data_IF_477566850952
#
_entry.id   IF_477566850952
#
_cell.length_a   1.000
_cell.length_b   1.000
_cell.length_c   1.000
_cell.angle_alpha   90.00
_cell.angle_beta   90.00
_cell.angle_gamma   90.00
#
_symmetry.space_group_name_H-M   'P 1'
#
loop_
_entity.id
_entity.type
_entity.pdbx_description
1 polymer ?
#
# COMPACT_ATOMS: atom_id res chain seq x y z
N UNK A 1 9.63 5.31 -7.63
CA UNK A 1 10.52 5.91 -7.08
C UNK A 1 10.81 7.10 -6.55
N UNK A 2 11.85 8.22 -7.46
CA UNK A 2 11.58 9.16 -7.71
C UNK A 2 10.48 10.31 -7.17
N UNK A 3 9.43 10.22 -7.37
CA UNK A 3 8.23 10.82 -7.59
C UNK A 3 7.94 10.35 -6.33
N UNK A 4 7.60 9.94 -5.80
CA UNK A 4 7.06 8.97 -3.98
C UNK A 4 8.51 10.11 -2.58
N UNK A 5 10.02 10.03 -3.31
CA UNK A 5 10.73 10.45 -2.57
C UNK A 5 10.44 11.87 -2.66
N UNK A 6 10.57 12.49 -3.96
CA UNK A 6 10.22 14.04 -4.11
C UNK A 6 8.79 14.46 -3.60
N UNK A 7 7.80 13.61 -3.17
CA UNK A 7 6.50 13.76 -2.26
C UNK A 7 6.67 13.65 -1.11
N UNK A 8 7.86 13.16 -0.34
CA UNK A 8 7.88 12.87 0.78
C UNK A 8 8.84 13.59 1.40
N UNK A 9 9.69 14.68 0.59
CA UNK A 9 10.41 15.59 0.91
C UNK A 9 10.42 17.25 1.33
N UNK A 10 9.40 17.13 1.41
CA UNK A 10 8.71 17.99 1.97
C UNK A 10 8.38 18.64 3.50
N UNK A 11 8.87 20.13 3.62
CA UNK A 11 8.69 20.27 4.68
C UNK A 11 7.54 20.86 4.90
N UNK A 12 6.90 20.40 6.40
CA UNK A 12 5.83 20.54 6.99
C UNK A 12 5.70 22.39 6.91
N UNK A 13 4.83 23.15 5.82
CA UNK A 13 4.58 24.18 5.99
C UNK A 13 3.69 24.66 7.23
N UNK A 14 4.10 25.46 8.40
CA UNK A 14 2.98 26.28 9.47
C UNK A 14 1.51 26.34 8.93
N UNK A 15 0.75 25.76 8.87
CA UNK A 15 -0.59 26.28 8.02
C UNK A 15 -2.14 26.49 9.39
N UNK A 16 -1.68 27.44 10.38
CA UNK A 16 -2.81 27.65 11.48
C UNK A 16 -4.17 27.82 10.77
N UNK A 17 -4.27 27.95 10.24
CA UNK A 17 -5.58 27.83 9.00
C UNK A 17 -6.41 27.13 8.66
N UNK A 18 -5.73 25.43 9.11
CA UNK A 18 -6.44 24.20 8.06
C UNK A 18 -6.33 23.15 9.13
N UNK A 19 -6.18 23.61 10.02
CA UNK A 19 -6.20 22.27 11.12
C UNK A 19 -7.64 21.85 11.64
N UNK A 20 -8.78 22.78 11.18
CA UNK A 20 -9.70 22.73 11.46
C UNK A 20 -10.35 21.80 10.77
N UNK A 21 -9.99 21.36 9.32
CA UNK A 21 -10.35 21.17 8.02
C UNK A 21 -9.33 20.07 7.59
N UNK A 22 -8.46 19.05 8.96
CA UNK A 22 -7.56 18.23 8.85
C UNK A 22 -7.87 17.69 9.92
N UNK A 23 -8.12 17.79 10.72
CA UNK A 23 -8.73 17.17 12.41
C UNK A 23 -9.13 15.60 12.01
N UNK A 24 -9.23 15.53 10.74
CA UNK A 24 -9.48 13.90 10.34
C UNK A 24 -8.78 13.16 9.32
N UNK A 25 -7.61 14.02 9.19
CA UNK A 25 -6.06 13.43 8.62
C UNK A 25 -5.74 12.50 9.73
N UNK A 26 -5.81 11.89 11.25
CA UNK A 26 -5.28 10.86 11.47
C UNK A 26 -5.61 9.32 10.56
N UNK A 27 -6.19 9.57 9.79
CA UNK A 27 -6.62 8.38 8.87
C UNK A 27 -6.35 8.94 7.04
N UNK A 28 -6.46 10.05 6.74
CA UNK A 28 -5.85 10.41 5.56
C UNK A 28 -4.32 9.77 5.22
N UNK A 29 -3.76 9.89 6.16
CA UNK A 29 -2.33 9.33 5.84
C UNK A 29 -2.65 7.68 5.33
N UNK A 30 -3.27 7.25 6.37
CA UNK A 30 -3.47 5.68 6.38
C UNK A 30 -4.21 5.49 5.12
N UNK A 31 -5.24 6.16 4.53
CA UNK A 31 -5.93 6.15 3.24
C UNK A 31 -4.88 5.71 2.32
N UNK A 32 -4.18 7.49 2.64
CA UNK A 32 -3.12 7.08 0.85
C UNK A 32 -2.20 5.97 1.14
N UNK A 33 -2.05 5.48 2.25
CA UNK A 33 -1.05 4.48 2.41
C UNK A 33 -1.98 3.14 1.72
N UNK A 34 -2.68 2.41 2.06
CA UNK A 34 -3.75 1.17 1.52
C UNK A 34 -4.07 1.83 -0.19
N UNK A 35 -4.14 2.71 -0.48
CA UNK A 35 -3.99 3.53 -1.82
C UNK A 35 -2.20 3.03 -2.89
N UNK A 36 -1.41 3.58 -2.07
CA UNK A 36 -0.63 3.42 -3.02
C UNK A 36 0.31 1.95 -2.59
N UNK A 37 0.07 1.33 -1.42
CA UNK A 37 0.23 -0.14 -1.35
C UNK A 37 -0.58 -1.26 -2.43
N UNK A 38 -2.32 -0.65 -2.52
CA UNK A 38 -2.85 -1.38 -3.54
C UNK A 38 -2.15 -1.40 -5.20
N UNK A 39 -1.77 -0.15 -5.64
CA UNK A 39 -0.88 0.22 -6.96
C UNK A 39 0.04 -0.57 -6.40
N UNK A 40 1.39 -0.56 -5.66
CA UNK A 40 2.22 -1.26 -5.67
C UNK A 40 2.07 -3.06 -5.55
N UNK A 41 1.24 -3.83 -4.70
CA UNK A 41 0.69 -4.81 -4.91
C UNK A 41 0.24 -5.53 -6.20
N UNK A 42 -0.80 -4.22 -6.68
CA UNK A 42 -1.11 -4.95 -7.88
C UNK A 42 -0.34 -5.04 -9.06
N UNK A 43 0.80 -4.41 -9.49
CA UNK A 43 1.88 -4.00 -10.47
C UNK A 43 2.78 -5.70 -9.97
N UNK A 44 3.01 -5.79 -8.44
CA UNK A 44 3.74 -7.10 -8.01
C UNK A 44 3.19 -7.97 -8.48
N UNK A 45 1.76 -8.35 -7.96
CA UNK A 45 1.10 -9.65 -7.99
C UNK A 45 0.96 -9.39 -10.19
N UNK A 46 1.04 -8.82 -10.62
CA UNK A 46 1.39 -8.39 -12.26
C UNK A 46 2.38 -9.47 -12.73
N UNK A 47 3.78 -8.46 -12.19
CA UNK A 47 4.75 -8.81 -12.86
C UNK A 47 4.81 -10.20 -12.40
N UNK A 48 4.47 -11.25 -11.11
CA UNK A 48 4.59 -12.11 -10.82
C UNK A 48 3.91 -13.58 -12.14
N UNK A 49 2.50 -12.47 -12.03
CA UNK A 49 1.57 -13.74 -12.90
C UNK A 49 2.09 -13.61 -14.47
N UNK A 50 2.89 -12.87 -14.74
CA UNK A 50 3.23 -12.58 -16.47
C UNK A 50 4.54 -13.03 -16.68
N UNK A 51 5.81 -12.93 -15.49
CA UNK A 51 6.95 -13.47 -15.69
C UNK A 51 6.94 -14.34 -15.50
N UNK A 52 6.51 -14.96 -14.15
CA UNK A 52 6.65 -16.49 -13.51
C UNK A 52 5.27 -16.74 -13.21
N UNK A 53 4.96 -18.30 -13.90
CA UNK A 53 4.02 -19.39 -13.69
C UNK A 53 3.86 -19.57 -12.29
N UNK A 54 3.89 -19.29 -11.33
CA UNK A 54 3.71 -19.42 -9.70
C UNK A 54 2.43 -19.83 -9.81
N UNK A 55 2.14 -20.71 -8.44
CA UNK A 55 0.72 -20.67 -7.94
C UNK A 55 0.37 -19.76 -7.62
N UNK A 56 -1.05 -19.83 -7.52
CA UNK A 56 -1.98 -18.43 -7.21
C UNK A 56 -1.49 -18.03 -5.47
N UNK A 57 -1.43 -19.68 -4.52
CA UNK A 57 -0.85 -19.47 -3.26
C UNK A 57 0.33 -18.61 -2.99
N UNK A 58 1.30 -19.09 -4.04
CA UNK A 58 3.22 -18.31 -3.67
C UNK A 58 3.06 -16.87 -4.35
N UNK A 59 2.04 -17.03 -5.63
CA UNK A 59 1.98 -15.35 -5.39
C UNK A 59 1.26 -14.49 -4.69
N UNK A 60 0.31 -14.62 -4.24
CA UNK A 60 -0.31 -14.28 -3.03
C UNK A 60 0.68 -13.84 -1.83
N UNK A 61 1.57 -14.95 -1.84
CA UNK A 61 2.25 -15.01 -0.60
C UNK A 61 2.81 -14.33 -0.67
N UNK A 62 4.30 -13.83 -2.09
CA UNK A 62 5.17 -13.16 -2.31
C UNK A 62 4.90 -11.19 -2.29
N UNK A 63 3.50 -11.11 -3.08
CA UNK A 63 2.77 -10.00 -2.92
C UNK A 63 2.66 -9.75 -1.34
N UNK A 64 1.79 -9.90 -0.52
CA UNK A 64 2.01 -9.49 0.93
C UNK A 64 2.91 -9.63 1.65
N UNK A 65 3.98 -10.58 1.42
CA UNK A 65 5.32 -10.38 1.95
C UNK A 65 5.89 -9.06 1.46
N UNK A 66 6.00 -8.81 0.31
CA UNK A 66 6.45 -7.45 -0.22
C UNK A 66 5.87 -6.21 -0.18
N UNK A 67 4.69 -5.83 0.23
CA UNK A 67 3.90 -5.14 0.63
C UNK A 67 4.18 -4.66 2.45
N UNK A 68 4.31 -5.83 2.53
CA UNK A 68 4.87 -5.84 4.24
C UNK A 68 6.34 -5.57 4.69
N UNK A 69 7.10 -6.33 3.67
CA UNK A 69 8.55 -5.57 3.83
C UNK A 69 8.43 -3.97 3.70
N UNK A 70 8.15 -3.92 2.44
CA UNK A 70 8.31 -2.35 2.23
C UNK A 70 7.35 -0.69 2.98
N UNK A 71 6.52 -1.77 3.74
CA UNK A 71 5.69 -0.98 4.82
C UNK A 71 6.33 -1.00 5.93
N UNK A 72 7.14 -1.88 6.26
CA UNK A 72 8.42 -1.91 7.39
C UNK A 72 9.59 -0.87 7.52
N UNK A 73 9.95 -0.63 5.94
CA UNK A 73 10.97 0.17 5.68
C UNK A 73 10.67 1.42 5.25
N UNK A 74 9.01 1.69 5.01
CA UNK A 74 8.51 3.20 4.73
C UNK A 74 8.58 3.71 6.47
N UNK A 75 7.74 2.93 7.13
CA UNK A 75 7.57 3.49 9.09
C UNK A 75 9.42 3.31 9.13
N UNK A 76 10.38 2.96 8.98
CA UNK A 76 11.76 3.26 9.47
C UNK A 76 12.19 4.14 9.14
N UNK A 77 11.74 4.48 7.22
CA UNK A 77 12.38 5.99 7.06
C UNK A 77 11.74 6.87 7.46
N UNK A 78 10.54 6.98 7.67
CA UNK A 78 9.11 8.00 8.25
C UNK A 78 9.99 8.90 9.69
N UNK A 79 10.31 7.44 10.48
CA UNK A 79 10.66 7.64 12.10
C UNK A 79 11.65 8.51 11.98
N UNK A 80 12.20 8.43 10.94
CA UNK A 80 13.99 9.82 10.81
C UNK A 80 13.21 11.05 11.08
N UNK A 81 11.71 11.58 10.52
CA UNK A 81 11.39 12.41 9.70
C UNK A 81 11.09 13.26 11.37
N UNK A 82 11.38 14.80 12.16
CA UNK A 82 11.15 15.20 13.27
C UNK A 82 9.33 15.29 12.95
N UNK A 83 8.65 15.09 14.09
CA UNK A 83 7.19 15.74 14.02
C UNK A 83 6.24 14.34 13.64
N UNK A 84 6.74 13.34 13.25
CA UNK A 84 5.08 12.76 12.64
C UNK A 84 5.47 11.25 14.35
N UNK A 85 3.87 10.50 14.36
CA UNK A 85 4.51 9.69 14.97
C UNK A 85 4.14 8.73 14.10
N UNK A 86 5.29 7.83 14.05
CA UNK A 86 5.41 7.12 13.63
C UNK A 86 4.47 5.39 13.99
N UNK A 87 3.41 5.02 13.31
CA UNK A 87 2.14 4.04 13.79
C UNK A 87 2.23 3.07 13.37
N UNK A 88 1.85 1.90 14.16
CA UNK A 88 1.61 0.57 13.59
C UNK A 88 0.60 0.64 12.74
N UNK A 89 -0.18 1.22 12.67
CA UNK A 89 -1.58 1.22 11.87
C UNK A 89 -1.04 1.60 10.27
N UNK A 90 -0.20 2.45 10.13
CA UNK A 90 0.27 2.61 8.86
C UNK A 90 0.34 1.27 8.36
N UNK A 91 2.00 0.65 8.62
CA UNK A 91 1.91 -0.60 8.13
C UNK A 91 1.08 -1.56 8.02
N UNK A 92 -0.72 -1.55 8.70
CA UNK A 92 -1.52 -1.93 8.70
C UNK A 92 -2.48 -1.78 7.29
N UNK A 93 -2.24 -0.56 7.25
CA UNK A 93 -2.96 0.25 6.04
C UNK A 93 -2.05 -0.33 4.92
N UNK A 94 -0.71 -0.87 4.53
CA UNK A 94 -0.17 -1.16 3.64
C UNK A 94 -0.37 -2.62 3.16
N UNK A 95 -0.22 -3.18 4.52
CA UNK A 95 -1.01 -4.66 4.10
C UNK A 95 -2.25 -5.15 3.38
N UNK A 96 -3.30 -3.94 4.32
CA UNK A 96 -4.82 -4.01 3.67
C UNK A 96 -4.88 -3.78 1.93
N UNK A 97 -4.26 -2.89 1.76
CA UNK A 97 -3.99 -2.38 0.39
C UNK A 97 -3.77 -4.02 -0.59
N UNK A 98 -2.83 -4.38 0.31
CA UNK A 98 -2.23 -5.76 -0.68
C UNK A 98 -3.53 -6.63 -0.58
N UNK A 99 -3.99 -6.87 0.53
CA UNK A 99 -5.08 -7.84 0.38
C UNK A 99 -6.14 -7.77 -0.39
N UNK A 100 -6.76 -6.55 -0.48
CA UNK A 100 -7.07 -6.25 -1.84
C UNK A 100 -7.09 -6.48 -2.80
N UNK A 101 -6.03 -6.42 -2.98
CA UNK A 101 -5.36 -6.52 -4.79
C UNK A 101 -5.83 -7.94 -4.59
N UNK A 102 -5.17 -9.42 -3.83
CA UNK A 102 -5.39 -10.72 -3.77
C UNK A 102 -6.96 -10.87 -4.11
N UNK A 103 -7.80 -10.48 -2.87
CA UNK A 103 -9.06 -11.45 -2.67
C UNK A 103 -9.82 -10.58 -4.23
N UNK A 104 -9.32 -9.14 -4.79
CA UNK A 104 -10.12 -8.61 -5.95
C UNK A 104 -9.63 -9.38 -7.36
N UNK A 105 -8.17 -10.08 -7.40
CA UNK A 105 -7.76 -11.23 -8.47
C UNK A 105 -8.47 -12.72 -8.17
N UNK A 106 -8.66 -13.17 -6.85
CA UNK A 106 -9.25 -14.26 -6.43
C UNK A 106 -10.92 -14.27 -7.35
N UNK A 107 -11.66 -12.73 -7.10
CA UNK A 107 -12.50 -12.91 -7.33
C UNK A 107 -13.03 -13.22 -8.96
N UNK A 108 -12.22 -12.36 -9.65
CA UNK A 108 -12.27 -12.36 -10.61
C UNK A 108 -11.29 -13.38 -11.57
N UNK A 109 -10.71 -14.22 -11.35
CA UNK A 109 -10.77 -15.50 -11.76
C UNK A 109 -11.86 -16.84 -11.67
N UNK A 110 -12.52 -16.59 -10.19
CA UNK A 110 -13.51 -17.01 -10.24
C UNK A 110 -14.85 -16.79 -11.31
N UNK A 111 -15.15 -15.43 -11.04
CA UNK A 111 -16.31 -15.29 -11.88
C UNK A 111 -16.04 -15.37 -13.63
N UNK A 112 -14.73 -15.85 -13.87
CA UNK A 112 -14.08 -16.19 -15.57
C UNK A 112 -14.20 -17.84 -15.85
N UNK A 113 -13.75 -18.36 -14.59
CA UNK A 113 -13.95 -19.87 -14.61
C UNK A 113 -15.81 -20.28 -14.87
N UNK A 114 -16.72 -19.21 -14.17
CA UNK A 114 -18.06 -19.67 -14.45
C UNK A 114 -18.27 -19.07 -15.74
N UNK A 115 -17.81 -18.12 -16.23
CA UNK A 115 -18.42 -17.76 -17.83
C UNK A 115 -17.88 -18.59 -18.65
N UNK A 116 -17.32 -19.76 -18.31
CA UNK A 116 -16.46 -20.13 -19.84
C UNK A 116 -16.75 -22.13 -19.08
N UNK A 117 -17.55 -22.35 -18.46
CA UNK A 117 -18.33 -23.68 -18.45
C UNK A 117 -20.27 -23.35 -19.06
#
# INVERSE_FOLDING_TARGET
MAVIYALSDRPAVDYDGVDDATSWLPFASSIAHVGLYFVLSMFVFRTITTTKRLGFGMTAYLTLFTALAFGVLDELHQSNVEGRASEATDVVADVFGAVLVVVFWFGLRKYRSNASG
#
